data_IF_076700223140
#
_entry.id   IF_076700223140
#
_cell.length_a   1.000
_cell.length_b   1.000
_cell.length_c   1.000
_cell.angle_alpha   90.00
_cell.angle_beta   90.00
_cell.angle_gamma   90.00
#
_symmetry.space_group_name_H-M   'P 1'
#
loop_
_entity.id
_entity.type
_entity.pdbx_description
1 polymer ?
#
# COMPACT_ATOMS: atom_id res chain seq x y z
N UNK A 1 -29.94 -12.27 35.64
CA UNK A 1 -29.60 -12.32 34.19
C UNK A 1 -28.42 -12.58 33.64
N UNK A 2 -27.66 -13.34 33.23
CA UNK A 2 -26.18 -13.85 33.07
C UNK A 2 -25.97 -13.09 31.64
N UNK A 3 -24.91 -11.78 31.77
CA UNK A 3 -24.51 -11.78 30.27
C UNK A 3 -23.12 -12.72 30.40
N UNK A 4 -23.54 -13.19 28.97
CA UNK A 4 -22.31 -13.99 28.68
C UNK A 4 -21.33 -12.66 27.81
N UNK A 5 -20.01 -12.87 27.99
CA UNK A 5 -19.16 -11.91 27.42
C UNK A 5 -18.80 -12.77 26.22
N UNK A 6 -19.19 -12.72 24.92
CA UNK A 6 -18.07 -13.38 23.74
C UNK A 6 -17.78 -12.83 23.63
N UNK A 7 -16.01 -13.54 23.97
CA UNK A 7 -14.55 -13.04 23.40
C UNK A 7 -15.14 -13.76 21.79
N UNK A 8 -14.92 -12.95 21.01
CA UNK A 8 -14.93 -13.26 19.32
C UNK A 8 -13.11 -12.94 19.58
N UNK A 9 -12.85 -14.74 20.01
CA UNK A 9 -11.49 -14.32 19.18
C UNK A 9 -11.55 -14.39 18.09
N UNK A 10 -11.01 -13.50 17.29
CA UNK A 10 -10.45 -13.69 15.64
C UNK A 10 -9.29 -14.30 15.19
N UNK A 11 -9.80 -15.60 14.65
CA UNK A 11 -8.96 -16.83 14.71
C UNK A 11 -8.36 -16.53 13.45
N UNK A 12 -7.24 -16.02 13.74
CA UNK A 12 -6.52 -15.49 12.11
C UNK A 12 -5.98 -17.09 11.91
N UNK A 13 -6.66 -17.01 10.44
CA UNK A 13 -6.85 -18.16 9.54
C UNK A 13 -5.20 -18.17 8.97
N UNK A 14 -4.52 -19.14 9.58
CA UNK A 14 -3.22 -19.72 8.60
C UNK A 14 -3.37 -19.72 7.34
N UNK A 15 -3.11 -19.74 6.42
CA UNK A 15 -2.95 -19.75 4.74
C UNK A 15 -2.31 -21.25 4.78
N UNK A 16 -3.01 -22.18 3.63
CA UNK A 16 -2.76 -24.03 3.43
C UNK A 16 -1.48 -23.86 2.14
N UNK A 17 -1.13 -24.61 1.70
CA UNK A 17 0.16 -24.52 0.95
C UNK A 17 -0.56 -24.38 -0.43
N UNK A 18 -1.85 -24.87 -0.53
CA UNK A 18 -2.77 -24.63 -2.13
C UNK A 18 -2.91 -22.86 -2.30
N UNK A 19 -3.22 -22.39 -0.94
CA UNK A 19 -3.50 -21.38 -1.18
C UNK A 19 -2.66 -20.26 -1.47
N UNK A 20 -0.85 -20.34 -0.67
CA UNK A 20 0.03 -19.73 -0.71
C UNK A 20 0.58 -20.25 -2.53
N UNK A 21 0.12 -21.22 -2.99
CA UNK A 21 0.53 -21.73 -4.14
C UNK A 21 0.26 -20.70 -5.50
N UNK A 22 -1.38 -20.71 -5.44
CA UNK A 22 -2.08 -19.61 -5.21
C UNK A 22 -1.62 -18.23 -6.14
N UNK A 23 -1.21 -18.01 -4.84
CA UNK A 23 -0.99 -16.26 -4.67
C UNK A 23 0.84 -15.88 -5.37
N UNK A 24 1.51 -17.06 -4.99
CA UNK A 24 3.18 -16.66 -5.95
C UNK A 24 3.01 -17.27 -6.95
N UNK A 25 1.88 -17.84 -7.78
CA UNK A 25 1.05 -17.88 -9.29
C UNK A 25 1.16 -16.48 -9.57
N UNK A 26 -0.01 -15.86 -9.09
CA UNK A 26 -0.47 -14.68 -9.41
C UNK A 26 0.93 -13.75 -9.01
N UNK A 27 1.46 -13.58 -8.46
CA UNK A 27 2.76 -12.44 -8.62
C UNK A 27 3.58 -13.04 -9.75
N UNK A 28 4.27 -14.08 -10.26
CA UNK A 28 5.05 -14.47 -11.25
C UNK A 28 4.49 -14.54 -12.39
N UNK A 29 2.95 -14.13 -12.55
CA UNK A 29 2.61 -13.44 -13.80
C UNK A 29 2.31 -11.67 -13.86
N UNK A 30 2.46 -11.25 -12.40
CA UNK A 30 2.36 -9.95 -12.44
C UNK A 30 3.52 -9.16 -12.68
N UNK A 31 4.39 -10.13 -12.11
CA UNK A 31 6.12 -9.84 -12.49
C UNK A 31 6.37 -9.53 -13.90
N UNK A 32 5.48 -10.50 -14.71
CA UNK A 32 6.02 -10.58 -16.36
C UNK A 32 5.60 -9.32 -17.10
N UNK A 33 4.51 -8.58 -16.57
CA UNK A 33 4.27 -7.51 -17.16
C UNK A 33 5.14 -6.26 -17.00
N UNK A 34 6.14 -6.34 -15.99
CA UNK A 34 7.37 -5.44 -15.69
C UNK A 34 8.55 -5.79 -16.16
N UNK A 35 8.63 -6.81 -17.27
CA UNK A 35 9.52 -7.27 -17.61
C UNK A 35 10.85 -8.09 -16.13
N UNK A 36 9.91 -8.32 -15.01
CA UNK A 36 10.72 -8.99 -13.71
C UNK A 36 10.62 -10.75 -13.60
N UNK A 37 11.57 -10.91 -12.76
CA UNK A 37 11.13 -12.17 -12.67
C UNK A 37 11.45 -12.63 -10.93
N UNK A 38 10.33 -13.65 -10.54
CA UNK A 38 10.42 -14.60 -9.90
C UNK A 38 11.59 -15.40 -9.43
N UNK A 39 12.55 -15.09 -9.06
CA UNK A 39 13.85 -16.33 -8.67
C UNK A 39 13.87 -17.52 -8.04
N UNK A 40 15.08 -17.98 -8.07
CA UNK A 40 14.48 -19.63 -7.16
C UNK A 40 14.10 -19.46 -5.82
N UNK A 41 13.57 -20.25 -5.63
CA UNK A 41 12.53 -20.24 -4.09
C UNK A 41 11.73 -19.50 -4.22
N UNK A 42 11.12 -18.79 -4.90
CA UNK A 42 10.42 -17.64 -4.85
C UNK A 42 10.65 -16.48 -4.25
N UNK A 43 11.88 -15.98 -4.53
CA UNK A 43 12.87 -14.75 -4.32
C UNK A 43 12.08 -13.97 -5.57
N UNK A 44 11.34 -12.63 -4.89
CA UNK A 44 10.66 -11.77 -5.63
C UNK A 44 11.87 -10.60 -5.47
N UNK A 45 12.05 -10.04 -6.62
CA UNK A 45 13.19 -8.94 -6.98
C UNK A 45 12.64 -7.68 -5.87
N UNK A 46 13.63 -7.01 -5.94
CA UNK A 46 13.76 -6.00 -4.65
C UNK A 46 12.46 -5.03 -4.92
N UNK A 47 12.34 -4.61 -3.96
CA UNK A 47 11.18 -3.95 -3.90
C UNK A 47 11.29 -2.32 -4.71
N UNK A 48 12.81 -1.87 -4.86
CA UNK A 48 13.52 -1.09 -5.43
C UNK A 48 13.94 -1.07 -6.90
N UNK A 49 13.83 -2.27 -7.42
CA UNK A 49 13.77 -2.93 -8.55
C UNK A 49 12.17 -2.83 -9.27
N UNK A 50 11.65 -3.52 -8.42
CA UNK A 50 10.20 -3.36 -9.01
C UNK A 50 9.51 -2.09 -8.78
N UNK A 51 9.71 -1.10 -8.15
CA UNK A 51 9.31 0.50 -7.98
C UNK A 51 9.55 1.01 -9.39
N UNK A 52 11.32 1.14 -9.61
CA UNK A 52 11.78 1.56 -10.61
C UNK A 52 11.09 0.63 -12.41
N UNK A 53 11.06 -0.26 -12.05
CA UNK A 53 10.33 -0.61 -13.61
C UNK A 53 8.75 -0.06 -13.46
N UNK A 54 7.71 -0.58 -12.53
CA UNK A 54 6.52 0.23 -12.40
C UNK A 54 6.44 1.87 -12.66
N UNK A 55 7.37 2.43 -12.08
CA UNK A 55 7.74 3.81 -12.07
C UNK A 55 7.94 4.64 -13.56
N UNK A 56 8.37 3.96 -14.32
CA UNK A 56 8.22 4.37 -15.51
C UNK A 56 7.14 4.39 -16.54
N UNK A 57 6.38 3.38 -15.78
CA UNK A 57 4.73 3.89 -16.29
C UNK A 57 3.67 4.73 -15.42
N UNK A 58 4.03 4.79 -14.32
CA UNK A 58 3.32 5.67 -12.95
C UNK A 58 3.78 6.85 -12.96
N UNK A 59 5.02 7.14 -13.89
CA UNK A 59 5.69 8.51 -13.94
C UNK A 59 5.88 8.93 -15.14
N UNK A 60 5.15 8.40 -16.32
CA UNK A 60 5.35 8.38 -17.70
C UNK A 60 4.90 9.51 -17.73
N UNK A 61 4.58 9.88 -19.65
CA UNK A 61 4.33 11.15 -19.97
C UNK A 61 2.56 11.31 -19.69
N UNK A 62 1.56 10.85 -19.57
CA UNK A 62 0.68 10.82 -19.41
C UNK A 62 -0.32 10.02 -18.60
N UNK A 63 -1.56 9.99 -18.47
CA UNK A 63 -2.55 9.21 -17.62
C UNK A 63 -2.62 8.25 -17.97
N UNK A 64 -2.24 7.51 -19.56
CA UNK A 64 -2.88 6.31 -20.14
C UNK A 64 -1.68 5.46 -19.41
N UNK A 65 -0.84 5.45 -19.20
CA UNK A 65 0.31 4.54 -18.60
C UNK A 65 -0.07 4.38 -17.30
N UNK A 66 -0.44 5.43 -16.52
CA UNK A 66 -0.84 5.37 -14.93
C UNK A 66 -2.29 3.88 -15.41
N UNK A 67 -3.37 4.33 -16.39
CA UNK A 67 -4.43 3.48 -16.90
C UNK A 67 -3.60 1.76 -16.82
N UNK A 68 -2.55 1.91 -17.62
CA UNK A 68 -2.37 1.03 -17.86
C UNK A 68 -1.43 -0.22 -16.65
N UNK A 69 -0.60 0.57 -15.85
CA UNK A 69 -0.50 0.28 -14.38
C UNK A 69 -1.73 -0.56 -13.75
N UNK A 70 -3.17 -0.01 -13.80
CA UNK A 70 -4.00 -0.45 -13.16
C UNK A 70 -4.65 -1.34 -13.34
N UNK A 71 -4.27 -1.82 -15.22
CA UNK A 71 -5.42 -2.78 -15.44
C UNK A 71 -4.06 -4.03 -15.50
N UNK A 72 -2.94 -3.82 -15.03
CA UNK A 72 -2.21 -4.73 -14.33
C UNK A 72 -2.07 -5.15 -12.87
N UNK A 73 -2.58 -4.13 -12.17
CA UNK A 73 -2.80 -4.35 -11.07
C UNK A 73 -4.29 -4.72 -10.52
N UNK A 74 -5.06 -4.50 -11.34
CA UNK A 74 -6.29 -5.49 -11.37
C UNK A 74 -6.43 -6.51 -11.89
N UNK A 75 -5.79 -7.12 -12.74
CA UNK A 75 -5.19 -8.47 -12.99
C UNK A 75 -4.74 -9.45 -11.79
N UNK A 76 -3.87 -8.45 -11.16
CA UNK A 76 -3.00 -9.12 -10.23
C UNK A 76 -4.03 -9.53 -9.06
N UNK A 77 -4.81 -8.23 -8.45
CA UNK A 77 -5.75 -8.33 -7.29
C UNK A 77 -7.10 -9.57 -7.92
N UNK A 78 -7.70 -9.69 -9.14
CA UNK A 78 -7.93 -10.89 -9.48
C UNK A 78 -7.85 -12.13 -9.23
N UNK A 79 -6.69 -12.33 -9.53
CA UNK A 79 -5.98 -13.64 -9.75
C UNK A 79 -5.60 -14.11 -8.41
N UNK A 80 -5.70 -12.96 -7.28
CA UNK A 80 -4.97 -13.59 -6.29
C UNK A 80 -6.45 -13.88 -5.58
N UNK A 81 -7.74 -13.09 -5.80
CA UNK A 81 -9.04 -13.06 -5.30
C UNK A 81 -9.34 -13.44 -3.89
N UNK A 82 -10.18 -14.09 -3.66
CA UNK A 82 -10.45 -14.78 -2.25
C UNK A 82 -9.00 -14.88 -1.09
N UNK A 83 -7.84 -15.23 -1.81
CA UNK A 83 -6.90 -15.42 -1.18
C UNK A 83 -5.98 -14.15 -0.74
N UNK A 84 -6.54 -12.68 -0.71
CA UNK A 84 -6.29 -11.38 -0.15
C UNK A 84 -5.67 -11.29 0.73
N UNK A 85 -6.22 -12.02 1.95
CA UNK A 85 -6.16 -12.06 3.57
C UNK A 85 -4.83 -12.44 3.40
N UNK A 86 -4.29 -13.41 2.85
CA UNK A 86 -2.73 -14.13 3.27
C UNK A 86 -1.53 -13.32 2.60
N UNK A 87 -1.87 -12.09 2.34
CA UNK A 87 -0.84 -11.02 1.47
C UNK A 87 -1.26 -10.06 2.95
N UNK A 88 -0.52 -10.82 3.92
CA UNK A 88 -0.39 -9.69 5.24
C UNK A 88 1.35 -9.87 5.82
N UNK A 89 1.85 -9.67 6.92
CA UNK A 89 3.19 -9.49 7.24
C UNK A 89 3.46 -10.72 7.99
N UNK A 90 2.36 -11.44 8.37
CA UNK A 90 2.70 -13.50 9.09
C UNK A 90 2.79 -14.42 7.76
N UNK A 91 2.02 -14.42 6.55
CA UNK A 91 1.71 -15.12 5.64
C UNK A 91 2.49 -14.91 4.27
N UNK A 92 2.48 -13.52 4.44
CA UNK A 92 3.83 -13.24 3.31
C UNK A 92 4.97 -13.71 2.82
N UNK A 93 5.47 -13.77 4.58
CA UNK A 93 6.90 -14.34 4.00
C UNK A 93 6.85 -15.93 3.97
N UNK A 94 6.10 -16.72 4.50
CA UNK A 94 5.70 -17.71 4.32
C UNK A 94 5.74 -18.02 2.91
N UNK A 95 5.26 -17.36 1.97
CA UNK A 95 5.00 -17.39 0.63
C UNK A 95 6.47 -16.91 -0.66
N UNK A 96 7.08 -16.62 0.28
CA UNK A 96 8.22 -15.23 -0.83
C UNK A 96 9.53 -15.56 0.29
N UNK A 97 10.51 -15.57 -1.03
CA UNK A 97 11.48 -15.12 -0.02
C UNK A 97 11.83 -13.93 -0.26
N UNK A 98 12.33 -12.34 0.52
CA UNK A 98 11.54 -11.58 0.89
C UNK A 98 12.61 -10.85 2.10
N UNK A 99 13.20 -9.55 1.92
CA UNK A 99 13.56 -8.75 3.05
C UNK A 99 12.87 -8.57 3.92
N UNK A 100 12.90 -8.31 4.78
CA UNK A 100 11.94 -7.74 6.32
C UNK A 100 11.15 -6.54 5.55
N UNK A 101 11.95 -5.31 5.19
CA UNK A 101 11.24 -3.78 4.66
C UNK A 101 10.51 -4.38 3.02
N UNK A 102 11.16 -5.51 2.14
CA UNK A 102 10.57 -5.57 1.32
C UNK A 102 9.15 -5.54 1.25
N UNK A 103 9.10 -7.34 2.06
CA UNK A 103 7.87 -7.86 2.70
C UNK A 103 6.73 -6.59 2.91
N UNK A 104 6.91 -5.34 4.05
CA UNK A 104 5.71 -4.62 4.41
C UNK A 104 5.84 -4.19 2.71
N UNK A 105 6.37 -3.52 2.33
CA UNK A 105 6.34 -2.85 1.02
C UNK A 105 5.68 -3.65 -0.06
N UNK A 106 5.85 -4.58 -0.43
CA UNK A 106 4.69 -5.51 -1.18
C UNK A 106 3.94 -5.42 -0.55
N UNK A 107 3.51 -5.91 0.56
CA UNK A 107 1.82 -5.79 1.39
C UNK A 107 0.95 -4.18 1.15
N UNK A 108 1.90 -3.31 1.61
CA UNK A 108 1.12 -2.23 1.36
C UNK A 108 1.06 -1.67 -0.28
N UNK A 109 2.07 -2.26 -0.80
CA UNK A 109 1.57 -1.95 -2.70
C UNK A 109 0.79 -2.89 -3.01
N UNK A 110 0.69 -4.14 -2.72
CA UNK A 110 -0.84 -4.85 -3.05
C UNK A 110 -1.94 -4.02 -2.65
N UNK A 111 -2.30 -3.25 -1.70
CA UNK A 111 -3.88 -2.81 -1.18
C UNK A 111 -3.63 -1.64 -1.54
N UNK A 112 -2.48 -0.83 -1.67
CA UNK A 112 -2.27 0.77 -2.32
C UNK A 112 -3.00 0.50 -3.21
N UNK A 113 -2.20 -0.22 -4.29
CA UNK A 113 -2.49 -0.37 -5.40
C UNK A 113 -3.58 -0.56 -6.24
N UNK A 114 -4.46 -1.49 -5.12
CA UNK A 114 -6.34 -1.91 -5.41
C UNK A 114 -6.86 -0.86 -5.15
N UNK A 115 -6.23 -0.26 -3.91
CA UNK A 115 -7.37 1.36 -4.19
C UNK A 115 -7.43 2.14 -4.68
N UNK A 116 -5.92 2.48 -5.06
CA UNK A 116 -6.01 3.89 -6.21
C UNK A 116 -6.41 3.48 -7.49
N UNK A 117 -6.71 1.72 -8.06
CA UNK A 117 -7.13 1.57 -9.41
C UNK A 117 -8.31 1.08 -9.36
N UNK A 118 -9.28 0.72 -8.24
CA UNK A 118 -10.43 0.81 -8.67
C UNK A 118 -11.08 1.82 -7.41
N UNK A 119 -10.86 1.88 -6.49
CA UNK A 119 -12.02 2.82 -5.29
C UNK A 119 -11.42 4.66 -5.52
N UNK A 120 -10.56 4.73 -5.95
CA UNK A 120 -9.78 6.50 -6.27
C UNK A 120 -9.22 6.51 -7.71
N UNK A 121 -9.61 5.26 -9.08
CA UNK A 121 -9.30 5.30 -9.91
C UNK A 121 -9.56 6.90 -10.38
N UNK A 122 -10.52 7.51 -10.20
CA UNK A 122 -11.00 8.84 -10.77
C UNK A 122 -10.08 9.62 -10.32
N UNK A 123 -9.48 9.93 -9.10
CA UNK A 123 -8.85 10.45 -8.22
C UNK A 123 -7.36 10.35 -9.00
N UNK A 124 -6.72 9.15 -9.25
CA UNK A 124 -5.17 9.02 -9.57
C UNK A 124 -5.17 9.60 -10.55
N UNK A 125 -6.25 9.17 -11.72
CA UNK A 125 -6.22 9.31 -13.23
C UNK A 125 -6.34 11.18 -13.45
N UNK A 126 -7.22 11.64 -12.70
CA UNK A 126 -7.75 13.27 -13.09
C UNK A 126 -6.93 14.09 -12.35
N UNK A 127 -6.02 13.42 -11.59
CA UNK A 127 -5.18 14.21 -10.74
C UNK A 127 -3.60 14.18 -11.21
N UNK A 128 -3.44 13.17 -11.85
CA UNK A 128 -2.42 12.82 -12.43
C UNK A 128 -0.95 13.37 -12.41
N UNK A 129 -1.00 14.52 -13.27
CA UNK A 129 -0.08 15.28 -13.50
C UNK A 129 0.72 16.11 -12.58
N UNK A 130 -0.80 16.05 -11.49
CA UNK A 130 -0.21 17.23 -10.06
C UNK A 130 0.97 16.00 -9.34
N UNK A 131 -0.15 15.02 -9.33
CA UNK A 131 0.85 13.64 -8.14
C UNK A 131 1.87 13.63 -8.72
N UNK A 132 2.38 13.39 -10.18
CA UNK A 132 3.83 12.83 -10.85
C UNK A 132 4.29 14.05 -10.37
N UNK A 133 4.12 15.25 -10.12
CA UNK A 133 5.28 16.51 -9.78
C UNK A 133 5.04 16.37 -8.41
N UNK A 134 4.49 16.01 -7.61
CA UNK A 134 4.87 16.01 -5.94
C UNK A 134 6.15 16.01 -5.68
N UNK A 135 6.40 14.62 -5.89
CA UNK A 135 7.91 14.05 -5.86
C UNK A 135 9.10 15.15 -6.30
N UNK A 136 8.92 16.26 -6.77
CA UNK A 136 10.03 17.16 -7.08
C UNK A 136 9.42 18.21 -6.46
N UNK A 137 8.25 18.98 -6.45
CA UNK A 137 7.42 19.99 -5.94
C UNK A 137 7.77 19.93 -4.73
N UNK A 138 7.02 18.75 -3.66
CA UNK A 138 6.80 18.60 -2.61
C UNK A 138 8.23 17.80 -1.88
N UNK A 139 9.12 17.29 -2.44
CA UNK A 139 10.11 16.55 -1.68
C UNK A 139 10.10 16.74 -0.46
N UNK A 140 10.84 18.21 -0.12
CA UNK A 140 11.11 18.81 0.51
C UNK A 140 10.48 18.61 1.90
N UNK A 141 9.21 18.44 1.63
CA UNK A 141 7.75 18.68 2.65
C UNK A 141 7.53 17.10 3.22
N UNK A 142 7.35 15.93 2.06
CA UNK A 142 7.52 14.40 2.17
C UNK A 142 9.07 14.25 3.18
N UNK A 143 10.05 14.66 2.81
CA UNK A 143 11.41 14.14 3.13
C UNK A 143 11.12 14.67 4.94
N UNK A 144 10.26 15.92 5.55
CA UNK A 144 10.40 16.27 6.52
C UNK A 144 9.49 15.48 7.30
N UNK A 145 8.03 15.10 6.83
CA UNK A 145 7.29 14.13 7.13
C UNK A 145 7.88 12.92 7.39
N UNK A 146 8.69 12.00 6.98
CA UNK A 146 9.37 11.13 7.32
C UNK A 146 10.95 11.06 8.19
N UNK A 147 11.07 12.45 7.91
CA UNK A 147 11.86 12.58 9.16
C UNK A 147 11.43 12.96 11.15
N UNK A 148 10.17 13.37 10.73
CA UNK A 148 9.14 13.31 12.33
C UNK A 148 9.12 11.88 12.58
N UNK A 149 8.11 11.00 11.42
CA UNK A 149 7.82 9.90 12.28
C UNK A 149 9.18 9.13 12.36
N UNK A 150 11.06 8.60 11.89
CA UNK A 150 11.92 8.78 12.23
C UNK A 150 11.80 9.21 13.69
N UNK A 151 11.91 10.33 14.19
CA UNK A 151 12.04 10.98 15.18
C UNK A 151 11.24 10.63 16.50
N UNK A 152 9.98 10.46 16.09
CA UNK A 152 8.72 9.55 17.07
C UNK A 152 9.08 8.37 17.19
N UNK A 153 9.35 7.03 16.23
CA UNK A 153 10.07 6.13 16.16
C UNK A 153 11.11 5.72 17.60
N UNK A 154 12.39 6.61 17.07
CA UNK A 154 13.64 6.92 17.78
C UNK A 154 13.37 7.74 19.41
N UNK A 155 11.92 8.28 19.73
CA UNK A 155 11.67 8.65 21.05
C UNK A 155 10.78 8.27 21.46
N UNK A 156 10.51 6.62 20.62
CA UNK A 156 9.51 5.99 21.39
C UNK A 156 8.26 6.20 21.57
N UNK A 157 7.56 6.85 20.64
CA UNK A 157 6.35 7.14 20.50
C UNK A 157 5.16 6.28 20.07
N UNK A 158 4.03 5.80 20.45
CA UNK A 158 3.70 4.92 20.12
C UNK A 158 3.54 4.59 18.68
N UNK A 159 4.12 3.38 17.92
CA UNK A 159 3.46 3.40 16.89
C UNK A 159 2.54 4.16 16.35
N UNK A 160 1.15 3.55 16.40
CA UNK A 160 0.20 3.97 15.81
C UNK A 160 -0.07 5.57 15.97
N UNK A 161 0.62 6.23 16.77
CA UNK A 161 0.47 7.78 17.25
C UNK A 161 1.15 8.71 15.98
N UNK A 162 2.67 7.56 16.04
CA UNK A 162 3.70 7.94 15.31
C UNK A 162 3.22 8.32 13.89
N UNK A 163 2.44 7.20 13.07
CA UNK A 163 2.20 6.75 11.86
C UNK A 163 1.04 7.41 11.64
N UNK A 164 -0.12 8.09 12.48
CA UNK A 164 -1.22 8.77 12.34
C UNK A 164 -0.75 10.24 12.83
N UNK A 165 0.68 10.70 12.82
CA UNK A 165 1.33 11.83 12.86
C UNK A 165 1.63 11.93 10.77
N UNK A 166 2.49 10.89 10.63
CA UNK A 166 2.64 10.47 9.69
C UNK A 166 1.63 10.67 8.35
N UNK A 167 0.77 10.20 8.42
CA UNK A 167 -0.54 10.05 7.30
C UNK A 167 -1.34 11.81 7.70
N UNK A 168 -1.49 12.18 8.98
CA UNK A 168 -2.01 13.56 8.44
C UNK A 168 -0.98 14.37 7.93
N UNK A 169 0.77 14.58 8.06
CA UNK A 169 1.47 15.27 7.44
C UNK A 169 1.76 15.04 5.76
N UNK A 170 1.84 13.44 5.56
CA UNK A 170 1.43 13.56 4.04
C UNK A 170 -0.24 13.83 3.59
N UNK A 171 -1.10 13.70 3.67
CA UNK A 171 -2.33 14.80 3.93
C UNK A 171 -2.63 15.97 4.01
N UNK A 172 -1.81 16.73 4.44
CA UNK A 172 -1.69 18.14 4.61
C UNK A 172 -0.54 18.57 3.48
N UNK A 173 0.23 17.50 2.72
CA UNK A 173 1.52 18.18 1.56
C UNK A 173 1.07 17.86 0.58
N UNK A 174 0.25 16.75 -0.13
CA UNK A 174 -0.51 16.80 -0.68
C UNK A 174 -1.89 17.61 -0.81
N UNK A 175 -2.21 18.28 0.64
CA UNK A 175 -3.68 19.02 -0.05
C UNK A 175 -3.06 20.37 -0.42
N UNK A 176 -1.81 21.10 0.17
CA UNK A 176 -1.18 21.87 0.22
C UNK A 176 -0.58 22.21 -1.64
N UNK A 177 -0.36 20.78 -2.32
CA UNK A 177 0.07 20.97 -3.97
C UNK A 177 -0.77 20.63 -4.66
N UNK A 178 -1.23 19.75 -4.51
CA UNK A 178 -2.71 19.60 -5.46
C UNK A 178 -4.16 19.50 -5.04
N UNK A 179 -4.73 20.26 -3.92
CA UNK A 179 -5.57 20.10 -3.44
C UNK A 179 -6.48 19.65 -2.63
N UNK A 180 -7.15 19.64 -1.88
CA UNK A 180 -7.99 18.92 -0.78
C UNK A 180 -8.46 17.52 -1.30
N UNK A 181 -8.95 17.02 -2.52
CA UNK A 181 -8.97 15.93 -3.03
C UNK A 181 -7.92 15.06 -3.14
N UNK A 182 -7.42 15.01 -3.26
CA UNK A 182 -5.64 14.71 -3.63
C UNK A 182 -4.81 14.56 -2.02
N UNK A 183 -5.37 15.03 -1.44
CA UNK A 183 -4.98 15.05 0.38
C UNK A 183 -5.49 14.55 0.83
N UNK A 184 -7.36 13.93 0.95
CA UNK A 184 -7.75 13.42 1.03
C UNK A 184 -7.47 11.85 -0.03
N UNK A 185 -6.76 11.57 -0.96
CA UNK A 185 -6.50 10.96 -1.37
C UNK A 185 -5.70 10.04 -0.69
N UNK A 186 -4.47 11.07 -0.75
CA UNK A 186 -2.63 10.33 0.05
C UNK A 186 -3.28 10.35 1.52
N UNK A 187 -3.94 10.74 2.35
CA UNK A 187 -5.07 10.14 3.68
C UNK A 187 -5.40 8.83 4.14
N UNK A 188 -6.10 8.59 2.93
CA UNK A 188 -6.55 7.27 3.24
C UNK A 188 -5.52 5.91 1.95
N UNK A 189 -4.72 6.36 1.38
CA UNK A 189 -3.89 5.47 0.95
C UNK A 189 -3.14 5.14 1.80
N UNK A 190 -2.91 5.65 2.72
CA UNK A 190 -1.89 5.48 3.95
C UNK A 190 -2.17 5.02 5.51
N UNK A 191 -3.53 5.30 5.30
CA UNK A 191 -4.42 4.61 6.53
C UNK A 191 -5.31 3.19 5.85
N UNK A 192 -4.95 2.73 4.37
CA UNK A 192 -5.22 1.44 4.30
C UNK A 192 -3.82 0.74 3.92
N UNK A 193 -2.84 1.18 3.84
CA UNK A 193 -1.48 0.46 4.04
C UNK A 193 -1.11 0.12 5.80
N UNK A 194 -1.46 1.01 6.60
CA UNK A 194 -1.73 0.47 7.97
C UNK A 194 -2.36 -0.54 8.30
N UNK A 195 -3.72 -0.60 7.61
CA UNK A 195 -4.72 -1.30 7.86
C UNK A 195 -4.32 -2.98 8.09
N UNK A 196 -2.85 -3.21 6.66
CA UNK A 196 -2.54 -4.23 6.52
C UNK A 196 -1.28 -4.75 6.99
N UNK A 197 -0.82 -3.48 7.38
CA UNK A 197 0.90 -4.11 8.06
C UNK A 197 1.10 -3.08 9.43
N UNK A 198 -0.23 -2.84 10.17
CA UNK A 198 -0.02 -2.60 11.59
C UNK A 198 -1.63 -2.86 11.69
N UNK A 199 -1.88 -3.61 11.69
CA UNK A 199 -3.56 -3.98 11.87
C UNK A 199 -4.22 -3.90 13.55
N UNK A 200 -3.14 -3.74 14.40
CA UNK A 200 -3.38 -3.16 15.91
C UNK A 200 -3.72 -1.81 15.90
N UNK A 201 -3.32 -0.69 14.69
CA UNK A 201 -3.64 0.72 14.97
C UNK A 201 -5.05 0.90 14.20
N UNK A 202 -5.58 -0.23 13.48
CA UNK A 202 -7.01 0.16 12.83
C UNK A 202 -7.55 0.62 13.75
N UNK A 203 -7.89 0.52 14.97
CA UNK A 203 -9.14 1.13 16.29
C UNK A 203 -8.76 2.02 15.99
N UNK A 204 -7.42 3.29 16.06
CA UNK A 204 -7.08 3.84 16.19
C UNK A 204 -6.87 5.01 14.99
N UNK A 205 -6.92 4.94 13.58
CA UNK A 205 -6.61 5.38 12.51
C UNK A 205 -7.34 7.06 12.74
N UNK A 206 -6.74 7.62 12.16
CA UNK A 206 -7.19 9.05 11.35
C UNK A 206 -8.50 9.35 10.93
N UNK A 207 -9.37 9.73 11.16
CA UNK A 207 -10.32 10.14 10.06
C UNK A 207 -10.10 10.66 8.77
N UNK A 208 -9.57 10.05 7.38
CA UNK A 208 -9.63 10.99 6.40
C UNK A 208 -10.60 11.74 5.51
N UNK A 209 -10.43 12.94 5.47
CA UNK A 209 -11.68 13.57 5.16
C UNK A 209 -12.27 12.78 3.46
N UNK A 210 -13.47 13.40 2.88
CA UNK A 210 -14.08 12.68 1.88
C UNK A 210 -13.91 13.68 0.67
N UNK A 211 -13.91 13.11 -0.29
CA UNK A 211 -13.16 13.66 -1.54
C UNK A 211 -14.64 14.96 -1.99
N UNK A 212 -14.55 15.22 -2.56
CA UNK A 212 -15.26 16.68 -2.96
C UNK A 212 -16.04 16.19 -4.05
N UNK A 213 -17.72 15.92 -4.46
CA UNK A 213 -18.41 15.27 -4.86
C UNK A 213 -18.89 16.24 -5.97
#
# INVERSE_FOLDING_TARGET
MKTSIFLAVALLTVGTAAQYSSVMYCYSQFFTAYNLTVGAHFTLPSFADFAYARGKDELGYNNLNVAKVCLIQNALSNCVGGYSSYINPTDFPKMFNVTQSDNYAYIEDFFIGIYECQTAYNITINNFYCLASIGKNGFNSIAKCEAQLNTDITNKVPICVAENTFVKCMGDVYTTYCGADVGAYMCNIENIALTHVLPQCVPTLINCPAYST
#
